data_IF_529983734367
#
_entry.id   IF_529983734367
#
_cell.length_a   1.000
_cell.length_b   1.000
_cell.length_c   1.000
_cell.angle_alpha   90.00
_cell.angle_beta   90.00
_cell.angle_gamma   90.00
#
_symmetry.space_group_name_H-M   'P 1'
#
loop_
_entity.id
_entity.type
_entity.pdbx_description
1 polymer ?
#
# COMPACT_ATOMS: atom_id res chain seq x y z
N UNK A 1 15.22 -11.37 -11.05
CA UNK A 1 13.97 -11.33 -9.69
C UNK A 1 12.40 -10.54 -10.08
N UNK A 2 11.45 -10.43 -9.57
CA UNK A 2 10.05 -9.71 -9.71
C UNK A 2 9.74 -9.18 -8.60
N UNK A 3 10.22 -8.00 -8.67
CA UNK A 3 9.96 -6.97 -6.82
C UNK A 3 8.67 -5.92 -7.08
N UNK A 4 8.12 -6.40 -5.96
CA UNK A 4 7.01 -5.44 -5.53
C UNK A 4 7.38 -4.51 -4.83
N UNK A 5 7.48 -3.19 -5.09
CA UNK A 5 7.62 -1.82 -4.37
C UNK A 5 6.46 -1.33 -3.87
N UNK A 6 6.38 -1.52 -3.10
CA UNK A 6 4.38 -0.98 -1.74
C UNK A 6 4.80 0.25 -1.39
N UNK A 7 4.27 1.17 -1.53
CA UNK A 7 4.62 3.14 -1.29
C UNK A 7 3.28 3.28 -1.30
N UNK A 8 2.77 4.42 -0.21
CA UNK A 8 2.25 5.58 0.21
C UNK A 8 2.28 6.71 -1.07
N UNK A 9 3.32 6.71 -1.60
CA UNK A 9 4.01 7.64 -2.64
C UNK A 9 4.45 7.45 -3.31
N UNK A 10 4.90 7.86 -4.54
CA UNK A 10 6.09 7.68 -5.46
C UNK A 10 6.19 8.88 -6.50
N UNK A 11 7.39 9.46 -6.74
CA UNK A 11 7.62 10.55 -7.85
C UNK A 11 7.70 9.40 -9.42
N UNK A 12 6.70 9.78 -10.48
CA UNK A 12 6.35 11.24 -10.54
C UNK A 12 4.33 11.00 -10.49
N UNK A 13 4.07 9.92 -9.29
CA UNK A 13 2.98 9.91 -9.12
C UNK A 13 2.31 11.01 -7.83
N UNK A 14 2.87 11.13 -6.93
CA UNK A 14 2.48 11.45 -6.04
C UNK A 14 3.66 12.22 -5.08
N UNK A 15 3.74 12.95 -4.08
CA UNK A 15 4.62 13.16 -3.35
C UNK A 15 4.55 14.43 -2.20
N UNK A 16 4.74 14.01 -0.98
CA UNK A 16 4.82 14.74 0.07
C UNK A 16 5.96 14.95 0.92
N UNK A 17 6.83 13.73 0.82
CA UNK A 17 8.45 13.80 1.01
C UNK A 17 9.10 12.67 0.67
N UNK A 18 10.20 12.89 1.16
CA UNK A 18 11.63 12.14 0.60
C UNK A 18 10.88 10.56 0.59
N UNK A 19 10.24 10.32 0.73
CA UNK A 19 9.73 8.29 0.55
C UNK A 19 9.53 8.65 -0.99
N UNK A 20 8.78 9.62 -1.37
CA UNK A 20 7.99 9.44 -2.93
C UNK A 20 9.46 9.82 -3.77
N UNK A 21 10.57 10.21 -3.72
CA UNK A 21 11.59 10.43 -4.05
C UNK A 21 12.66 8.72 -4.11
N UNK A 22 12.40 8.01 -3.18
CA UNK A 22 13.18 6.70 -2.88
C UNK A 22 12.64 5.84 -3.30
N UNK A 23 11.11 5.62 -3.50
CA UNK A 23 10.51 4.63 -4.18
C UNK A 23 10.66 5.15 -5.69
N UNK A 24 10.54 5.99 -6.30
CA UNK A 24 10.31 6.43 -7.44
C UNK A 24 11.75 6.22 -8.17
N UNK A 25 13.08 6.85 -7.85
CA UNK A 25 14.10 6.13 -7.46
C UNK A 25 14.28 4.58 -7.89
N UNK A 26 14.42 3.81 -6.78
CA UNK A 26 14.60 2.51 -6.61
C UNK A 26 13.61 1.62 -7.63
N UNK A 27 12.56 2.33 -8.21
CA UNK A 27 11.75 1.47 -9.29
C UNK A 27 12.47 1.92 -10.50
N UNK A 28 13.33 3.18 -10.74
CA UNK A 28 13.96 3.02 -12.09
C UNK A 28 15.04 2.17 -11.72
N UNK A 29 15.72 2.62 -10.95
CA UNK A 29 17.19 1.82 -10.92
C UNK A 29 17.16 0.79 -11.23
N UNK A 30 16.40 -0.26 -10.28
CA UNK A 30 15.43 -1.95 -10.13
C UNK A 30 15.30 -2.17 -11.79
N UNK A 31 14.61 -1.49 -12.54
CA UNK A 31 13.83 -1.75 -13.80
C UNK A 31 15.30 -1.75 -14.69
N UNK A 32 16.30 -0.50 -14.39
CA UNK A 32 17.01 -0.47 -15.63
C UNK A 32 18.58 -1.52 -15.35
N UNK A 33 19.05 -2.24 -14.08
CA UNK A 33 19.64 -3.24 -14.20
C UNK A 33 19.05 -4.55 -14.23
N UNK A 34 17.86 -4.64 -15.44
CA UNK A 34 16.65 -5.44 -15.74
C UNK A 34 15.88 -6.78 -14.92
N UNK A 35 15.37 -6.22 -13.96
CA UNK A 35 14.37 -6.97 -12.76
C UNK A 35 13.43 -6.26 -13.40
N UNK A 36 12.50 -7.45 -13.14
CA UNK A 36 10.83 -6.81 -13.50
C UNK A 36 10.37 -6.34 -12.21
N UNK A 37 9.78 -5.04 -11.97
CA UNK A 37 9.31 -4.22 -11.16
C UNK A 37 7.81 -3.67 -11.21
N UNK A 38 6.97 -3.56 -9.72
CA UNK A 38 5.61 -3.71 -10.17
C UNK A 38 6.01 -2.86 -8.90
N UNK A 39 5.54 -1.35 -8.81
CA UNK A 39 5.44 0.00 -8.23
C UNK A 39 4.10 0.06 -7.76
N UNK A 40 3.59 -0.61 -6.53
CA UNK A 40 2.10 0.06 -5.88
C UNK A 40 2.07 0.94 -5.45
N UNK A 41 0.97 2.00 -5.60
CA UNK A 41 0.91 3.19 -4.95
C UNK A 41 -0.41 3.25 -5.45
N UNK A 42 -1.31 4.15 -4.20
CA UNK A 42 -2.93 4.87 -4.79
C UNK A 42 -2.82 6.15 -5.67
N UNK A 43 -3.92 5.93 -6.18
CA UNK A 43 -3.96 6.98 -7.38
C UNK A 43 -5.04 8.17 -6.77
N UNK A 44 -4.11 8.91 -6.45
CA UNK A 44 -4.49 9.82 -5.89
C UNK A 44 -5.01 11.27 -7.01
N UNK A 45 -6.16 11.88 -6.42
CA UNK A 45 -6.35 13.30 -7.24
C UNK A 45 -5.76 13.55 -8.24
N UNK A 46 -4.45 14.18 -7.26
CA UNK A 46 -3.62 14.77 -8.38
C UNK A 46 -2.99 13.92 -9.73
N UNK A 47 -2.76 12.51 -9.28
CA UNK A 47 -2.04 11.47 -9.88
C UNK A 47 -2.83 11.37 -10.89
N UNK A 48 -4.05 11.29 -10.53
CA UNK A 48 -5.23 11.10 -11.88
C UNK A 48 -5.64 12.34 -13.05
N UNK A 49 -5.05 13.46 -12.38
CA UNK A 49 -5.13 14.55 -13.30
C UNK A 49 -3.98 14.38 -14.60
N UNK A 50 -3.09 13.77 -13.80
CA UNK A 50 -1.80 13.61 -14.51
C UNK A 50 -1.30 12.46 -15.47
N UNK A 51 -2.08 11.34 -15.10
CA UNK A 51 -2.04 9.79 -15.52
C UNK A 51 -2.59 9.33 -16.11
N UNK A 52 -3.39 9.86 -16.50
CA UNK A 52 -5.16 10.04 -17.13
C UNK A 52 -4.98 8.16 -18.46
N UNK A 53 -3.63 8.32 -18.63
CA UNK A 53 -3.25 6.71 -19.97
C UNK A 53 -2.70 5.36 -19.25
N UNK A 54 -4.13 4.93 -19.02
CA UNK A 54 -4.50 3.65 -17.99
C UNK A 54 -4.21 2.66 -19.57
N UNK A 55 -3.69 1.72 -19.10
CA UNK A 55 -3.26 0.43 -20.51
C UNK A 55 -4.40 -0.51 -19.90
N UNK A 56 -4.75 -0.83 -18.77
CA UNK A 56 -5.49 -1.78 -18.07
C UNK A 56 -5.68 -1.12 -16.76
N UNK A 57 -7.42 -1.40 -17.03
CA UNK A 57 -8.30 -1.12 -15.42
C UNK A 57 -8.65 -2.01 -15.23
N UNK A 58 -8.27 -3.14 -13.98
CA UNK A 58 -8.97 -4.24 -13.75
C UNK A 58 -9.62 -4.06 -12.21
N UNK A 59 -11.01 -4.71 -12.27
CA UNK A 59 -11.46 -4.40 -11.26
C UNK A 59 -11.61 -4.92 -10.14
N UNK A 60 -11.01 -4.80 -8.44
CA UNK A 60 -11.48 -5.91 -7.77
C UNK A 60 -12.20 -5.34 -6.01
N UNK A 61 -11.93 -6.37 -5.54
CA UNK A 61 -13.00 -6.44 -4.01
C UNK A 61 -12.81 -6.94 -2.91
N UNK A 62 -12.56 -5.62 -1.48
CA UNK A 62 -11.89 -5.44 -0.57
C UNK A 62 -12.77 -5.84 0.32
N UNK A 63 -12.71 -6.92 1.25
CA UNK A 63 -13.59 -6.72 2.54
C UNK A 63 -13.64 -5.75 3.59
N UNK A 64 -14.30 -4.64 4.30
CA UNK A 64 -14.36 -3.88 5.26
C UNK A 64 -14.87 -3.83 5.85
N UNK A 65 -15.31 -4.08 7.23
CA UNK A 65 -16.69 -3.63 8.01
C UNK A 65 -17.79 -4.73 7.59
N UNK A 66 -17.80 -5.85 7.14
CA UNK A 66 -18.64 -7.16 7.01
C UNK A 66 -19.23 -6.21 5.35
N UNK A 67 -18.33 -5.49 4.99
CA UNK A 67 -19.10 -5.04 2.94
C UNK A 67 -17.67 -5.25 2.73
N UNK A 68 -18.22 -5.21 0.91
CA UNK A 68 -17.09 -5.59 0.03
C UNK A 68 -17.27 -4.17 -0.85
N UNK A 69 -16.05 -3.65 -0.62
CA UNK A 69 -15.68 -2.06 -1.11
C UNK A 69 -15.04 -2.69 -2.54
N UNK A 70 -15.38 -1.92 -3.91
CA UNK A 70 -14.74 -2.09 -4.93
C UNK A 70 -13.98 -0.99 -5.23
N UNK A 71 -13.13 -1.50 -5.84
CA UNK A 71 -11.69 -0.46 -6.35
C UNK A 71 -11.39 -1.15 -7.56
N UNK A 72 -10.39 -0.51 -7.85
CA UNK A 72 -9.42 -0.63 -9.49
C UNK A 72 -7.98 -0.71 -9.93
N UNK A 73 -7.33 -0.92 -10.19
CA UNK A 73 -6.70 -1.39 -10.48
C UNK A 73 -5.76 -0.84 -11.73
N UNK A 74 -5.06 0.56 -11.83
CA UNK A 74 -4.61 0.91 -12.70
C UNK A 74 -3.26 0.76 -13.44
N UNK A 75 -3.39 -0.09 -14.14
CA UNK A 75 -1.61 -0.62 -14.50
C UNK A 75 -0.94 0.49 -15.75
N UNK A 76 0.14 0.65 -15.63
CA UNK A 76 0.89 1.26 -16.79
C UNK A 76 2.32 1.00 -17.01
N UNK A 77 2.68 0.03 -18.12
CA UNK A 77 4.21 0.41 -17.93
C UNK A 77 4.55 1.77 -18.02
N UNK A 78 5.64 1.83 -17.40
CA UNK A 78 6.12 3.21 -17.04
C UNK A 78 7.65 2.99 -17.88
N UNK A 79 8.26 1.92 -17.85
CA UNK A 79 9.53 1.49 -18.06
C UNK A 79 9.15 0.31 -18.81
N UNK A 80 10.43 -0.44 -19.89
CA UNK A 80 10.44 -1.53 -20.13
C UNK A 80 10.86 -2.55 -19.16
N UNK A 81 9.61 -3.41 -18.14
CA UNK A 81 9.82 -4.28 -17.62
C UNK A 81 9.52 -3.81 -16.61
N UNK A 82 9.23 -2.17 -15.70
CA UNK A 82 8.56 -1.51 -14.85
C UNK A 82 7.09 -1.16 -14.89
N UNK A 83 6.21 -1.67 -14.00
CA UNK A 83 4.79 -1.67 -14.41
C UNK A 83 4.74 -0.55 -13.26
N UNK A 84 3.57 0.42 -13.38
CA UNK A 84 2.89 1.44 -11.88
C UNK A 84 1.35 0.80 -11.67
N UNK A 85 1.37 0.07 -10.68
CA UNK A 85 0.05 -0.37 -10.65
C UNK A 85 -0.64 0.66 -9.35
N UNK A 86 -1.73 1.69 -9.89
CA UNK A 86 -2.04 2.96 -9.66
C UNK A 86 -3.23 1.72 -8.61
N UNK A 87 -3.97 1.94 -7.47
CA UNK A 87 -4.87 1.86 -7.03
C UNK A 87 -5.79 2.74 -6.24
N UNK A 88 -7.10 2.29 -7.17
CA UNK A 88 -7.74 3.65 -7.49
C UNK A 88 -9.32 2.99 -6.25
N UNK A 89 -9.45 4.14 -5.20
CA UNK A 89 -11.07 3.75 -4.89
C UNK A 89 -10.61 5.82 -4.63
N UNK A 90 -11.87 6.31 -4.60
CA UNK A 90 -12.27 7.81 -4.80
C UNK A 90 -12.72 8.18 -3.46
N UNK A 91 -13.73 7.25 -2.91
CA UNK A 91 -13.81 7.41 -1.30
C UNK A 91 -12.42 8.00 0.03
N UNK A 92 -11.79 6.99 -0.90
CA UNK A 92 -9.94 6.68 -0.10
C UNK A 92 -9.05 7.68 -0.68
N UNK A 93 -9.07 8.24 -2.11
CA UNK A 93 -7.65 8.54 -2.58
C UNK A 93 -7.94 9.89 -3.16
N UNK A 94 -9.36 10.25 -3.74
CA UNK A 94 -9.74 11.33 -4.74
C UNK A 94 -10.06 12.62 -3.48
N UNK A 95 -8.74 12.71 -2.66
CA UNK A 95 -8.49 13.78 -1.94
C UNK A 95 -7.52 15.23 -2.45
N UNK A 96 -7.46 15.95 -1.47
CA UNK A 96 -6.35 17.37 -1.98
C UNK A 96 -5.17 16.87 -1.82
N UNK A 97 -4.86 16.20 -0.52
CA UNK A 97 -3.96 15.66 0.34
C UNK A 97 -4.13 14.57 0.65
N UNK A 98 -2.64 13.54 0.59
CA UNK A 98 -2.31 12.35 0.52
C UNK A 98 -3.16 11.67 2.16
N UNK A 99 -2.38 12.45 2.88
CA UNK A 99 -2.73 11.97 4.93
C UNK A 99 -3.58 12.99 5.64
N UNK A 100 -3.87 13.84 5.25
CA UNK A 100 -4.63 14.64 6.21
C UNK A 100 -4.63 16.39 5.32
N UNK A 101 -5.09 17.11 6.06
CA UNK A 101 -5.35 18.99 6.07
C UNK A 101 -4.99 19.14 7.15
N UNK A 102 -4.58 20.51 7.45
CA UNK A 102 -4.23 21.69 8.15
C UNK A 102 -3.24 21.12 9.35
N UNK A 103 -2.58 20.22 8.85
CA UNK A 103 -2.02 19.09 9.97
C UNK A 103 -3.00 18.32 11.02
N UNK A 104 -3.83 17.66 10.52
CA UNK A 104 -4.82 17.01 11.12
C UNK A 104 -4.76 15.94 9.85
N UNK A 105 -4.33 14.60 10.58
CA UNK A 105 -4.65 13.10 9.60
C UNK A 105 -6.01 13.31 9.47
N UNK A 106 -6.35 12.40 8.11
CA UNK A 106 -7.66 12.27 8.00
C UNK A 106 -8.20 10.58 9.04
N UNK A 107 -9.26 10.89 9.63
CA UNK A 107 -10.00 10.04 10.72
C UNK A 107 -9.62 8.91 10.25
N UNK A 108 -9.86 8.12 8.69
CA UNK A 108 -10.21 7.18 8.20
C UNK A 108 -8.88 6.24 8.01
N UNK A 109 -7.27 6.90 8.21
CA UNK A 109 -6.61 6.57 7.43
C UNK A 109 -6.51 5.26 8.10
N UNK A 110 -6.35 4.29 8.94
CA UNK A 110 -6.19 3.50 9.21
C UNK A 110 -7.08 2.32 8.27
N UNK A 111 -8.27 2.67 7.46
CA UNK A 111 -8.84 1.92 6.89
C UNK A 111 -8.54 2.11 5.71
N UNK A 112 -7.98 3.30 5.07
CA UNK A 112 -7.45 3.59 3.52
C UNK A 112 -5.87 2.86 3.23
N UNK A 113 -5.21 2.71 4.25
CA UNK A 113 -4.37 2.48 4.12
C UNK A 113 -3.99 0.25 4.31
N UNK A 114 -5.22 0.19 5.08
CA UNK A 114 -5.62 -1.12 5.34
C UNK A 114 -6.66 -1.66 4.14
N UNK A 115 -7.14 -0.87 3.27
CA UNK A 115 -7.81 -1.33 2.31
C UNK A 115 -6.61 -1.49 1.01
N UNK A 116 -5.33 -0.64 1.03
CA UNK A 116 -4.31 -0.30 0.58
C UNK A 116 -3.35 -2.16 -0.22
N UNK A 117 -3.05 -1.81 1.66
CA UNK A 117 -2.64 -3.05 1.82
C UNK A 117 -3.11 -4.50 1.74
N UNK A 118 -4.52 -4.58 1.88
CA UNK A 118 -5.40 -6.04 1.14
C UNK A 118 -5.39 -5.85 -0.20
N UNK A 119 -5.58 -4.62 -1.20
CA UNK A 119 -5.65 -4.44 -2.57
C UNK A 119 -4.63 -4.83 -3.40
N UNK A 120 -3.17 -4.57 -2.77
CA UNK A 120 -1.91 -4.91 -3.44
C UNK A 120 -1.79 -6.52 -3.38
N UNK A 121 -2.32 -7.39 -1.98
CA UNK A 121 -2.37 -8.81 -2.32
C UNK A 121 -3.19 -9.39 -2.99
N UNK A 122 -4.49 -8.72 -3.08
CA UNK A 122 -5.24 -9.28 -4.23
C UNK A 122 -5.35 -9.19 -5.31
N UNK A 123 -4.45 -7.73 -6.02
CA UNK A 123 -4.30 -7.57 -7.66
C UNK A 123 -3.12 -8.59 -8.56
N UNK A 124 -1.83 -8.30 -7.10
CA UNK A 124 -0.94 -9.74 -7.31
C UNK A 124 -1.42 -10.88 -7.64
N UNK A 125 -2.47 -11.35 -7.09
CA UNK A 125 -3.81 -12.75 -7.00
C UNK A 125 -4.37 -12.51 -8.78
N UNK A 126 -4.85 -11.49 -8.63
CA UNK A 126 -6.11 -11.53 -9.72
C UNK A 126 -5.47 -10.99 -11.09
N UNK A 127 -3.82 -11.09 -11.14
CA UNK A 127 -3.33 -10.56 -11.97
C UNK A 127 -1.77 -11.89 -12.53
N UNK A 128 -1.68 -13.01 -11.35
CA UNK A 128 -0.93 -13.97 -11.40
C UNK A 128 0.36 -13.12 -11.51
N UNK A 129 0.95 -12.21 -10.97
CA UNK A 129 1.98 -11.48 -10.80
C UNK A 129 2.57 -12.67 -10.43
N UNK A 130 3.96 -12.96 -10.89
CA UNK A 130 5.28 -14.10 -9.56
C UNK A 130 5.45 -12.60 -9.34
N UNK A 131 5.51 -12.46 -7.81
CA UNK A 131 6.10 -11.67 -7.35
C UNK A 131 7.38 -12.14 -5.84
N UNK A 132 8.48 -12.16 -5.92
CA UNK A 132 9.65 -12.67 -5.11
C UNK A 132 9.72 -12.02 -4.00
N UNK A 133 9.82 -10.87 -3.82
CA UNK A 133 10.02 -10.07 -2.84
C UNK A 133 8.77 -8.96 -2.43
N UNK A 134 8.33 -8.23 -1.60
CA UNK A 134 7.58 -7.21 -1.59
C UNK A 134 8.33 -6.40 -0.66
N UNK A 135 8.74 -5.26 -1.24
CA UNK A 135 9.32 -4.07 -0.73
C UNK A 135 8.58 -3.04 -0.02
N UNK A 136 8.12 -2.89 1.38
CA UNK A 136 7.20 -2.01 1.95
C UNK A 136 8.11 -1.40 2.70
N UNK A 137 7.49 0.05 2.56
CA UNK A 137 7.42 1.40 2.85
C UNK A 137 6.49 1.87 3.95
N UNK A 138 6.91 2.53 5.30
CA UNK A 138 6.52 2.80 6.31
C UNK A 138 4.87 1.95 6.51
N UNK A 139 4.38 2.92 7.90
CA UNK A 139 3.03 2.26 8.27
C UNK A 139 2.40 2.06 7.41
N UNK A 140 1.98 3.06 5.79
CA UNK A 140 1.08 2.74 4.95
C UNK A 140 0.88 1.29 4.60
N UNK A 141 2.21 0.89 4.85
CA UNK A 141 2.43 -1.18 4.09
C UNK A 141 2.58 -1.80 5.16
N UNK A 142 2.34 -1.39 6.31
CA UNK A 142 2.84 -2.23 7.29
C UNK A 142 1.97 -3.58 7.59
N UNK A 143 0.56 -3.17 7.19
CA UNK A 143 -0.39 -4.89 7.46
C UNK A 143 0.15 -5.71 6.57
N UNK A 144 0.82 -5.90 5.87
CA UNK A 144 1.42 -6.45 4.47
C UNK A 144 1.94 -7.64 5.38
N UNK A 145 3.38 -8.04 5.63
CA UNK A 145 4.05 -8.89 6.29
C UNK A 145 2.78 -9.52 6.95
N UNK A 146 2.12 -9.17 7.80
CA UNK A 146 1.08 -9.64 8.92
C UNK A 146 0.02 -10.41 7.77
N UNK A 147 -0.72 -9.99 7.04
CA UNK A 147 -1.15 -10.87 6.30
C UNK A 147 -0.69 -11.87 5.09
N UNK A 148 1.05 -11.57 4.58
CA UNK A 148 1.48 -12.27 4.14
C UNK A 148 2.07 -13.83 4.92
N UNK A 149 2.34 -13.18 6.23
CA UNK A 149 2.60 -14.54 6.84
C UNK A 149 1.14 -15.13 7.43
N UNK A 150 -0.06 -14.75 7.40
CA UNK A 150 -1.31 -15.38 8.48
C UNK A 150 -2.13 -16.21 6.62
N UNK A 151 -1.80 -15.62 5.76
CA UNK A 151 -2.28 -16.39 4.72
C UNK A 151 -1.49 -17.13 4.10
N UNK A 152 -0.38 -17.49 4.55
CA UNK A 152 0.90 -18.58 4.08
C UNK A 152 1.11 -18.16 2.42
N UNK A 153 1.28 -16.71 2.12
CA UNK A 153 1.66 -16.54 0.66
C UNK A 153 3.21 -16.72 0.76
N UNK A 154 3.62 -16.63 -0.46
CA UNK A 154 4.82 -16.77 -1.17
C UNK A 154 5.84 -16.17 -1.26
N UNK A 155 5.22 -15.18 -1.02
CA UNK A 155 6.11 -13.77 -0.80
C UNK A 155 7.10 -13.84 0.55
N UNK A 156 8.42 -13.27 -0.07
CA UNK A 156 9.00 -12.62 0.58
C UNK A 156 8.82 -10.92 1.08
N UNK A 157 8.77 -10.81 2.51
CA UNK A 157 8.80 -9.22 2.58
C UNK A 157 10.58 -8.54 2.98
N UNK A 158 10.36 -7.31 2.79
CA UNK A 158 11.44 -6.67 2.93
C UNK A 158 10.64 -5.25 3.49
N UNK A 159 10.64 -5.12 4.92
CA UNK A 159 10.07 -3.42 5.44
C UNK A 159 11.20 -2.32 5.46
N UNK A 160 10.65 -1.49 5.20
CA UNK A 160 11.66 -0.02 5.27
C UNK A 160 10.82 1.01 6.21
N UNK A 161 11.55 1.59 7.20
CA UNK A 161 11.09 2.42 7.93
C UNK A 161 12.09 3.78 7.23
N UNK A 162 11.48 4.74 6.83
CA UNK A 162 12.15 6.18 6.44
C UNK A 162 11.35 6.97 7.75
N UNK A 163 10.84 6.98 8.36
CA UNK A 163 10.17 7.83 9.43
C UNK A 163 9.95 7.21 10.73
N UNK A 164 10.75 7.09 11.81
CA UNK A 164 10.60 6.23 13.14
C UNK A 164 8.76 6.83 13.73
N UNK A 165 8.75 8.35 13.71
CA UNK A 165 8.32 9.44 14.09
C UNK A 165 6.10 8.73 13.75
N UNK A 166 6.31 8.48 12.76
CA UNK A 166 5.39 8.34 11.76
C UNK A 166 4.86 6.59 12.08
N UNK A 167 4.06 5.72 13.00
CA UNK A 167 4.41 4.25 13.24
C UNK A 167 2.73 3.92 12.99
N UNK A 168 1.69 4.64 12.36
CA UNK A 168 0.22 4.31 12.02
C UNK A 168 -0.51 4.01 13.37
N UNK A 169 -0.62 4.38 14.28
CA UNK A 169 -0.63 4.11 16.05
C UNK A 169 -2.73 4.40 15.87
N UNK A 170 -3.52 3.60 15.85
CA UNK A 170 -4.70 3.58 15.38
C UNK A 170 -5.89 2.85 16.93
N UNK A 171 -7.23 3.32 16.96
CA UNK A 171 -7.94 2.53 17.92
C UNK A 171 -7.74 1.22 17.37
N UNK A 172 -8.21 0.61 18.60
CA UNK A 172 -8.18 -1.48 18.41
C UNK A 172 -9.46 -1.26 17.76
N UNK A 173 -10.25 -0.96 17.37
CA UNK A 173 -11.89 -0.73 16.34
C UNK A 173 -11.06 -1.02 15.06
N UNK A 174 -10.01 -0.76 14.68
CA UNK A 174 -9.50 -1.08 13.34
C UNK A 174 -9.35 -2.26 13.22
N UNK A 175 -9.19 -3.34 14.15
CA UNK A 175 -9.26 -4.69 13.51
C UNK A 175 -10.44 -5.34 12.99
N UNK A 176 -11.43 -5.10 14.13
CA UNK A 176 -12.62 -5.51 13.24
C UNK A 176 -12.98 -4.69 12.08
N UNK A 177 -12.97 -3.41 11.25
CA UNK A 177 -12.85 -2.85 10.57
C UNK A 177 -12.41 -2.89 9.27
N UNK A 178 -11.04 -3.72 9.43
CA UNK A 178 -10.18 -4.53 8.64
C UNK A 178 -10.06 -5.63 8.33
N UNK A 179 -11.02 -6.69 8.91
CA UNK A 179 -11.50 -8.63 9.11
C UNK A 179 -10.00 -8.51 9.69
N UNK A 180 -9.42 -8.28 10.67
CA UNK A 180 -8.15 -8.35 11.60
C UNK A 180 -8.52 -9.34 12.83
N UNK A 181 -8.11 -10.64 13.04
CA UNK A 181 -8.47 -11.32 14.32
C UNK A 181 -8.15 -10.24 15.14
N UNK A 182 -8.89 -10.57 16.27
CA UNK A 182 -8.13 -10.05 17.42
C UNK A 182 -7.15 -10.56 18.15
N UNK A 183 -6.67 -12.15 17.95
CA UNK A 183 -5.52 -12.87 18.40
C UNK A 183 -3.76 -11.90 18.08
N UNK A 184 -4.56 -10.71 16.53
CA UNK A 184 -3.11 -9.92 16.29
C UNK A 184 -2.81 -8.71 17.56
N UNK A 185 -4.07 -8.83 18.42
CA UNK A 185 -4.01 -7.48 19.70
C UNK A 185 -2.92 -8.00 20.78
N UNK A 186 -1.89 -8.31 20.34
CA UNK A 186 -0.59 -8.61 21.47
C UNK A 186 0.79 -7.81 21.38
N UNK A 187 1.55 -7.92 22.20
CA UNK A 187 2.42 -6.94 22.73
C UNK A 187 3.66 -7.57 21.46
N UNK A 188 3.59 -8.68 21.04
CA UNK A 188 3.95 -9.31 20.44
C UNK A 188 3.45 -9.30 18.71
N UNK A 189 2.37 -9.01 18.73
CA UNK A 189 1.47 -8.50 17.60
C UNK A 189 1.43 -6.90 17.31
N UNK A 190 0.38 -6.41 17.19
CA UNK A 190 0.07 -5.36 16.66
C UNK A 190 -0.18 -4.09 17.43
N UNK A 191 -0.29 -4.74 19.05
CA UNK A 191 -0.57 -3.62 20.10
C UNK A 191 0.82 -2.54 20.42
N UNK A 192 0.46 -1.42 20.60
CA UNK A 192 1.24 -0.80 20.89
C UNK A 192 0.84 0.43 22.21
N UNK A 193 0.86 0.26 23.37
CA UNK A 193 0.46 1.68 24.26
C UNK A 193 -1.13 0.97 24.07
N UNK A 194 -1.66 0.48 24.12
CA UNK A 194 -3.11 -0.07 23.88
C UNK A 194 -3.72 0.85 22.38
N UNK A 195 -3.26 0.80 21.52
CA UNK A 195 -3.32 1.16 20.54
C UNK A 195 -2.81 -0.43 19.23
N UNK A 196 -3.56 -0.06 17.88
CA UNK A 196 -2.92 -0.84 17.09
C UNK A 196 -2.01 0.02 16.26
N UNK A 197 -0.39 -0.29 16.39
CA UNK A 197 0.56 0.14 15.32
C UNK A 197 0.84 -0.84 14.13
N UNK A 198 0.27 -0.17 13.01
CA UNK A 198 0.62 -1.07 11.38
C UNK A 198 2.00 -1.18 11.21
N UNK A 199 2.85 -0.26 11.93
CA UNK A 199 4.60 -0.37 12.14
C UNK A 199 5.09 -1.65 12.54
N UNK A 200 4.40 -1.89 13.36
CA UNK A 200 4.82 -3.01 14.48
C UNK A 200 4.24 -4.81 13.56
N UNK A 201 3.40 -4.56 12.61
CA UNK A 201 3.49 -5.70 11.15
C UNK A 201 4.14 -5.91 10.66
N UNK A 202 5.08 -5.18 10.50
CA UNK A 202 6.04 -4.92 9.32
C UNK A 202 8.00 -5.18 9.79
#
# INVERSE_FOLDING_TARGET
MNIGIVSSEAVPFSKTGGLADVAGALFKVLTNIGETVYLFTPYYKKTKEQFKQIEKRIPFKIRIDGIDVEGFANLVEFYKNGFAVLIEQDHFFDRDNLYGEKGIDYPDNAIRFGFFDKAVLEIIKVLELKIDVLHLNDWQTGLIPMFVKDKGLPYKTLYTIHNLAYQGNFDKEVLRSLEIDDKYFSIDGLEFYGKVSFMKAG
#
